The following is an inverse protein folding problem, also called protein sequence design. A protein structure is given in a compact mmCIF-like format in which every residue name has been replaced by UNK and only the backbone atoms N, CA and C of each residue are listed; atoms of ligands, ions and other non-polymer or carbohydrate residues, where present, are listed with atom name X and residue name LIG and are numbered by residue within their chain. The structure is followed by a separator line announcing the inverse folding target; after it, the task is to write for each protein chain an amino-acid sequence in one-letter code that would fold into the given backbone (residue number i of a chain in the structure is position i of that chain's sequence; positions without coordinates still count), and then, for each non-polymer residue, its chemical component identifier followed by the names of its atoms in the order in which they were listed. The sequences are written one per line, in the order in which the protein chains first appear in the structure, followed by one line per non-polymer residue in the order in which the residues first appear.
data_IF_765722779955
#
_entry.id   IF_765722779955
#
_cell.length_a   1.000
_cell.length_b   1.000
_cell.length_c   1.000
_cell.angle_alpha   90.00
_cell.angle_beta   90.00
_cell.angle_gamma   90.00
#
_symmetry.space_group_name_H-M   'P 1'
#
loop_
_entity.id
_entity.type
_entity.pdbx_description
1 polymer ?
#
# COMPACT_ATOMS: atom_id res chain seq x y z
N UNK A 1 2.32 0.99 3.12
CA UNK A 1 2.89 1.89 3.17
C UNK A 1 2.78 2.87 1.86
N UNK A 2 3.04 2.06 0.48
CA UNK A 2 2.44 3.06 -0.58
C UNK A 2 1.13 3.55 -0.89
N UNK A 3 0.10 2.77 -0.56
CA UNK A 3 -1.32 2.85 -0.73
C UNK A 3 -2.03 3.94 0.48
N UNK A 4 -1.23 3.71 1.99
CA UNK A 4 -1.73 4.65 2.51
C UNK A 4 -0.94 6.33 2.34
N UNK A 5 0.44 6.25 2.13
CA UNK A 5 0.76 7.62 1.38
C UNK A 5 -0.32 8.21 0.38
N UNK A 6 -0.39 7.38 -0.98
CA UNK A 6 -1.30 8.11 -1.63
C UNK A 6 -2.58 8.45 -0.96
N UNK A 7 -3.29 8.30 -0.17
CA UNK A 7 -4.56 8.51 0.90
C UNK A 7 -4.04 9.55 1.33
N UNK A 8 -2.87 9.72 2.28
CA UNK A 8 -2.78 10.95 3.26
C UNK A 8 -2.18 12.18 1.87
N UNK A 9 -1.39 11.91 1.04
CA UNK A 9 -1.15 12.97 -0.25
C UNK A 9 -2.43 13.85 -1.23
N UNK A 10 -3.24 12.56 -1.33
CA UNK A 10 -4.64 13.19 -1.90
C UNK A 10 -6.05 13.90 -0.92
N UNK A 11 -5.81 13.73 0.50
CA UNK A 11 -5.97 14.31 1.52
C UNK A 11 -5.70 15.26 1.57
N UNK A 12 -4.67 16.00 1.44
CA UNK A 12 -3.51 16.81 1.84
C UNK A 12 -3.84 17.79 0.55
N UNK A 13 -3.57 17.59 -0.77
CA UNK A 13 -3.91 18.23 -1.51
C UNK A 13 -5.46 18.79 -1.54
N UNK A 14 -6.68 18.11 -1.46
CA UNK A 14 -7.97 18.62 -1.10
C UNK A 14 -7.97 19.64 0.12
N UNK A 15 -7.08 19.54 1.18
CA UNK A 15 -7.29 20.17 2.05
C UNK A 15 -6.60 21.78 1.80
N UNK A 16 -5.59 21.50 0.88
CA UNK A 16 -4.77 22.82 0.45
C UNK A 16 -5.51 23.55 -0.32
N UNK A 17 -6.02 22.71 -1.31
CA UNK A 17 -6.32 22.84 -3.10
C UNK A 17 -7.83 22.19 -3.04
N UNK A 18 -9.14 22.99 -2.26
CA UNK A 18 -10.37 22.26 -2.54
C UNK A 18 -10.77 22.44 -4.13
N UNK A 19 -9.97 23.68 -4.80
CA UNK A 19 -10.86 23.65 -6.01
C UNK A 19 -10.40 22.46 -6.96
N UNK A 20 -9.26 21.59 -6.64
CA UNK A 20 -8.89 20.84 -7.63
C UNK A 20 -9.51 19.16 -7.73
N UNK A 21 -9.66 18.97 -8.35
CA UNK A 21 -10.08 17.55 -8.71
C UNK A 21 -9.26 16.63 -8.69
N UNK A 22 -9.13 15.90 -7.44
CA UNK A 22 -8.44 14.58 -7.06
C UNK A 22 -9.04 13.29 -7.07
N UNK A 23 -8.39 12.80 -7.53
CA UNK A 23 -8.79 11.16 -8.48
C UNK A 23 -8.08 9.77 -8.00
N UNK A 24 -8.28 9.39 -6.49
CA UNK A 24 -7.81 8.03 -6.26
C UNK A 24 -8.37 6.54 -6.89
N UNK A 25 -7.75 6.04 -7.44
CA UNK A 25 -8.07 4.97 -7.76
C UNK A 25 -7.27 3.85 -7.88
N UNK A 26 -7.54 2.06 -7.65
CA UNK A 26 -6.69 1.06 -8.09
C UNK A 26 -6.41 0.69 -9.27
N UNK A 27 -5.26 0.30 -9.91
CA UNK A 27 -5.22 -0.16 -11.68
C UNK A 27 -6.32 -1.03 -11.83
N UNK A 28 -6.70 -1.91 -10.88
CA UNK A 28 -7.42 -2.91 -10.58
C UNK A 28 -8.68 -2.50 -10.79
N UNK A 29 -9.33 -1.68 -10.23
CA UNK A 29 -10.75 -1.00 -10.15
C UNK A 29 -10.52 -0.22 -11.66
N UNK A 30 -9.41 0.70 -11.80
CA UNK A 30 -9.78 1.16 -13.45
C UNK A 30 -9.92 0.17 -14.09
N UNK A 31 -9.22 -0.56 -13.91
CA UNK A 31 -9.74 -2.06 -15.50
C UNK A 31 -10.94 -2.63 -15.40
N UNK A 32 -11.60 -2.65 -14.04
CA UNK A 32 -12.67 -2.78 -14.32
C UNK A 32 -13.58 -2.29 -14.67
N UNK A 33 -13.64 -0.65 -14.31
CA UNK A 33 -14.42 0.25 -14.94
C UNK A 33 -13.83 0.47 -16.52
N UNK A 34 -13.11 0.42 -17.08
CA UNK A 34 -12.86 0.20 -18.83
C UNK A 34 -13.52 -0.88 -19.34
N UNK A 35 -13.15 -1.64 -18.86
CA UNK A 35 -14.11 -2.99 -19.38
C UNK A 35 -15.49 -3.30 -19.45
N UNK A 36 -16.01 -2.82 -18.19
CA UNK A 36 -17.42 -2.03 -18.33
C UNK A 36 -17.57 -0.81 -19.09
N UNK A 37 -17.66 -0.06 -19.17
CA UNK A 37 -16.92 1.33 -20.47
C UNK A 37 -17.18 0.60 -21.67
N UNK A 38 -16.14 -0.49 -22.18
CA UNK A 38 -16.44 -1.20 -23.72
C UNK A 38 -17.65 -1.72 -23.57
N UNK A 39 -18.11 -2.78 -22.55
CA UNK A 39 -19.61 -3.28 -22.78
C UNK A 39 -20.59 -2.71 -22.79
N UNK A 40 -20.07 -0.82 -22.27
CA UNK A 40 -21.43 -0.51 -22.69
C UNK A 40 -21.23 0.36 -24.09
N UNK A 41 -20.72 0.32 -24.34
CA UNK A 41 -20.04 1.78 -25.59
C UNK A 41 -19.71 2.74 -24.82
N UNK A 42 -19.60 3.63 -23.91
CA UNK A 42 -18.82 4.71 -22.91
C UNK A 42 -17.61 4.76 -22.81
N UNK A 43 -17.11 4.25 -23.37
CA UNK A 43 -15.26 4.54 -23.76
C UNK A 43 -14.64 6.23 -23.80
N UNK A 44 -15.70 6.88 -24.56
CA UNK A 44 -15.29 7.89 -24.89
C UNK A 44 -15.43 8.88 -22.95
N UNK A 45 -16.44 8.58 -22.63
CA UNK A 45 -16.89 9.31 -21.28
C UNK A 45 -16.18 8.75 -20.51
N UNK A 46 -15.55 7.73 -19.99
CA UNK A 46 -14.49 6.85 -19.44
C UNK A 46 -13.55 7.63 -19.58
N UNK A 47 -12.61 8.04 -21.36
CA UNK A 47 -11.87 9.19 -21.26
C UNK A 47 -11.79 10.31 -20.34
N UNK A 48 -13.11 11.00 -21.01
CA UNK A 48 -13.11 12.44 -20.45
C UNK A 48 -12.98 12.58 -19.16
N UNK A 49 -13.90 11.29 -18.58
CA UNK A 49 -13.93 11.41 -16.67
C UNK A 49 -12.39 11.52 -16.24
N UNK A 50 -11.32 10.87 -16.74
CA UNK A 50 -10.12 10.75 -16.11
C UNK A 50 -9.32 11.83 -16.69
N UNK A 51 -9.66 12.24 -18.10
CA UNK A 51 -8.67 13.60 -18.60
C UNK A 51 -9.16 14.83 -17.93
N UNK A 52 -10.54 15.11 -17.44
CA UNK A 52 -10.78 15.85 -16.56
C UNK A 52 -10.48 15.98 -15.03
N UNK A 53 -9.82 15.34 -14.62
CA UNK A 53 -8.92 15.81 -13.32
C UNK A 53 -7.78 16.69 -13.43
N UNK A 54 -7.30 16.94 -11.98
CA UNK A 54 -6.28 17.90 -11.79
C UNK A 54 -5.37 16.86 -10.82
N UNK A 55 -5.69 15.88 -10.22
CA UNK A 55 -4.42 15.28 -9.99
C UNK A 55 -5.18 13.63 -10.16
N UNK A 56 -4.12 12.72 -10.73
CA UNK A 56 -4.58 11.07 -10.34
C UNK A 56 -3.59 10.83 -9.46
N UNK A 57 -4.50 9.51 -8.94
CA UNK A 57 -3.17 8.75 -8.12
C UNK A 57 -3.52 7.79 -8.49
N UNK A 58 -3.07 6.30 -9.05
CA UNK A 58 -3.35 5.22 -9.65
C UNK A 58 -2.38 4.61 -9.04
N UNK A 59 -2.90 3.61 -7.76
CA UNK A 59 -2.45 2.69 -7.10
C UNK A 59 -2.04 1.13 -7.58
N UNK A 60 -0.78 1.06 -7.48
CA UNK A 60 -0.40 -0.75 -7.67
C UNK A 60 -0.90 -0.83 -9.65
N UNK A 61 -0.13 0.25 -10.05
CA UNK A 61 0.06 -0.14 -11.14
C UNK A 61 0.29 -1.50 -12.35
N UNK A 62 1.70 -1.96 -11.43
CA UNK A 62 1.94 -3.62 -11.87
C UNK A 62 0.46 -4.59 -12.50
N UNK A 63 -0.81 -4.13 -11.52
CA UNK A 63 -2.28 -4.57 -12.11
C UNK A 63 -2.09 -4.58 -13.48
N UNK A 64 -1.89 -3.68 -14.12
CA UNK A 64 -2.05 -3.30 -15.78
C UNK A 64 -1.34 -4.52 -16.75
N UNK A 65 -0.32 -5.11 -16.04
CA UNK A 65 0.51 -6.05 -16.50
C UNK A 65 -0.46 -6.87 -17.64
N UNK A 66 -0.09 -7.53 -18.55
CA UNK A 66 -0.54 -8.20 -19.41
C UNK A 66 -2.21 -7.82 -20.11
N UNK A 67 -2.66 -6.32 -19.84
CA UNK A 67 -3.95 -6.15 -19.99
C UNK A 67 -3.65 -4.78 -20.91
N UNK A 68 -3.21 -5.01 -22.49
CA UNK A 68 -2.82 -4.38 -23.41
C UNK A 68 -3.98 -3.29 -23.94
N UNK A 69 -5.15 -3.55 -23.82
CA UNK A 69 -6.01 -2.15 -24.48
C UNK A 69 -6.24 -1.34 -22.87
N UNK A 70 -6.14 -2.12 -21.72
CA UNK A 70 -5.96 -0.64 -20.98
C UNK A 70 -5.26 -0.21 -20.44
N UNK A 71 -3.93 -0.67 -20.67
CA UNK A 71 -2.45 0.03 -20.76
C UNK A 71 -2.17 0.94 -21.99
N UNK A 72 -2.90 0.79 -23.36
CA UNK A 72 -3.33 1.93 -23.81
C UNK A 72 -3.85 2.78 -23.86
N UNK A 73 -5.29 2.40 -23.26
CA UNK A 73 -6.28 3.87 -22.60
C UNK A 73 -5.07 4.80 -21.72
N UNK A 74 -4.44 3.90 -20.71
CA UNK A 74 -4.09 4.67 -19.64
C UNK A 74 -2.96 5.60 -19.91
N UNK A 75 -1.92 5.04 -21.31
CA UNK A 75 -1.27 5.58 -22.15
C UNK A 75 -2.00 7.21 -22.77
N UNK A 76 -3.30 6.65 -23.08
CA UNK A 76 -3.34 8.10 -23.43
C UNK A 76 -4.21 9.35 -22.19
N UNK A 77 -4.56 8.27 -21.37
CA UNK A 77 -4.95 9.70 -19.88
C UNK A 77 -3.47 10.02 -19.65
N UNK A 78 -2.85 9.54 -19.37
CA UNK A 78 -1.27 9.84 -18.79
C UNK A 78 -0.49 10.73 -20.10
N UNK A 79 -0.79 10.40 -21.47
CA UNK A 79 0.01 11.63 -21.79
C UNK A 79 -1.31 13.10 -22.09
N UNK A 80 -2.23 12.87 -21.82
CA UNK A 80 -3.19 14.11 -21.93
C UNK A 80 -3.09 14.68 -20.55
N UNK A 81 -2.74 14.21 -19.72
CA UNK A 81 -2.29 14.64 -18.39
C UNK A 81 -1.37 15.51 -18.16
N UNK A 82 -0.40 14.63 -18.78
CA UNK A 82 0.96 15.36 -18.45
C UNK A 82 0.97 16.62 -19.14
N UNK A 83 0.59 16.37 -20.53
CA UNK A 83 0.67 17.93 -21.53
C UNK A 83 -0.07 19.09 -21.03
N UNK A 84 -1.22 18.91 -19.95
CA UNK A 84 -1.80 19.92 -19.98
C UNK A 84 -0.98 20.40 -18.45
N UNK A 85 -0.02 19.51 -17.96
CA UNK A 85 0.30 20.22 -16.45
C UNK A 85 -0.21 19.33 -15.11
N UNK A 86 -0.93 18.45 -15.02
CA UNK A 86 -1.33 17.87 -14.28
C UNK A 86 -0.69 16.95 -13.42
N UNK A 87 -0.98 16.50 -12.28
CA UNK A 87 -0.25 15.72 -11.47
C UNK A 87 -0.98 14.27 -11.29
N UNK A 88 0.30 13.93 -11.86
CA UNK A 88 0.12 12.15 -11.62
C UNK A 88 1.13 11.26 -11.34
N UNK A 89 0.39 10.86 -9.81
CA UNK A 89 1.07 9.66 -8.45
C UNK A 89 0.75 8.41 -8.95
N UNK A 90 2.41 7.65 -9.17
CA UNK A 90 1.58 6.09 -9.55
C UNK A 90 2.58 5.54 -8.34
N UNK A 91 1.94 4.41 -8.23
CA UNK A 91 2.64 3.80 -7.20
C UNK A 91 2.97 1.86 -7.46
N UNK A 92 3.54 1.53 -7.86
CA UNK A 92 4.22 -0.09 -8.07
C UNK A 92 5.06 -0.77 -6.86
N UNK A 93 4.78 -2.38 -6.79
CA UNK A 93 5.46 -2.76 -6.11
C UNK A 93 6.86 -3.39 -6.55
N UNK A 94 7.45 -2.81 -7.87
CA UNK A 94 8.90 -2.98 -9.18
C UNK A 94 8.80 -1.97 -9.43
N UNK A 95 10.50 -1.52 -9.43
CA UNK A 95 10.77 -0.28 -10.40
C UNK A 95 9.95 -0.34 -11.79
N UNK A 96 10.17 0.67 -12.04
CA UNK A 96 9.70 0.86 -13.54
C UNK A 96 10.46 -0.25 -14.01
N UNK A 97 11.94 -0.56 -14.59
CA UNK A 97 12.32 -1.04 -15.06
C UNK A 97 12.24 -2.86 -15.16
N UNK A 98 11.37 -3.15 -14.04
CA UNK A 98 11.06 -4.30 -13.69
C UNK A 98 9.64 -4.75 -14.15
N UNK A 99 9.14 -4.09 -14.88
CA UNK A 99 7.31 -4.21 -15.15
C UNK A 99 7.90 -5.02 -16.58
N UNK A 100 8.06 -6.00 -16.27
CA UNK A 100 7.80 -7.05 -17.74
C UNK A 100 6.68 -7.45 -17.80
N UNK A 101 6.80 -6.87 -19.16
CA UNK A 101 4.57 -7.17 -19.55
C UNK A 101 4.13 -6.50 -19.91
N UNK A 102 4.45 -4.87 -19.39
CA UNK A 102 4.05 -3.64 -19.47
C UNK A 102 4.55 -2.70 -20.81
N UNK A 103 3.49 -2.51 -21.77
CA UNK A 103 3.92 -1.92 -22.80
C UNK A 103 5.47 -0.57 -22.59
N UNK A 104 6.21 -1.04 -23.39
CA UNK A 104 7.56 0.08 -23.49
C UNK A 104 7.33 1.32 -23.44
N UNK A 105 6.69 1.35 -24.14
CA UNK A 105 6.12 3.21 -24.37
C UNK A 105 5.61 3.84 -22.88
N UNK A 106 5.21 3.10 -21.74
CA UNK A 106 4.32 3.23 -20.70
C UNK A 106 5.65 3.49 -19.28
N UNK A 107 6.50 1.98 -19.51
CA UNK A 107 7.84 2.37 -18.88
C UNK A 107 8.34 3.16 -19.17
N UNK A 108 9.04 3.63 -20.40
CA UNK A 108 9.21 5.30 -20.68
C UNK A 108 8.81 6.33 -19.89
N UNK A 109 7.42 6.54 -19.91
CA UNK A 109 6.73 7.54 -19.34
C UNK A 109 6.95 7.72 -17.48
N UNK A 110 7.21 6.32 -17.29
CA UNK A 110 7.24 6.33 -15.87
C UNK A 110 8.24 6.52 -15.10
N UNK A 111 9.40 6.15 -16.29
CA UNK A 111 11.27 6.95 -15.80
C UNK A 111 11.00 8.41 -16.03
N UNK A 112 9.77 9.20 -16.67
CA UNK A 112 10.31 10.68 -16.58
C UNK A 112 10.23 11.53 -15.22
N UNK A 113 9.34 10.94 -14.20
CA UNK A 113 8.93 11.78 -13.13
C UNK A 113 9.96 11.32 -12.01
N UNK A 114 9.98 11.97 -11.04
CA UNK A 114 10.57 11.58 -9.92
C UNK A 114 10.10 10.25 -9.23
N UNK A 115 11.07 9.22 -9.21
CA UNK A 115 10.71 7.81 -8.67
C UNK A 115 11.30 7.57 -7.45
N UNK A 116 10.68 7.48 -5.97
CA UNK A 116 11.10 7.70 -4.73
C UNK A 116 10.63 5.86 -4.51
N UNK A 117 11.55 5.22 -3.49
CA UNK A 117 11.52 4.13 -3.01
C UNK A 117 11.24 3.52 -1.63
N UNK A 118 10.25 3.60 -1.63
CA UNK A 118 9.86 3.21 0.29
C UNK A 118 10.27 1.86 0.83
N UNK A 119 11.27 2.21 1.86
CA UNK A 119 12.10 1.06 2.16
C UNK A 119 11.02 0.61 3.72
N UNK A 120 11.14 -0.68 4.28
CA UNK A 120 10.74 -1.37 4.83
C UNK A 120 11.00 -0.25 6.18
N UNK A 121 9.90 0.03 7.41
CA UNK A 121 9.58 0.85 8.48
C UNK A 121 10.83 0.06 9.62
N UNK A 122 11.76 1.17 10.09
CA UNK A 122 12.53 0.55 11.32
C UNK A 122 11.67 0.13 12.63
N UNK A 123 12.55 0.01 13.40
CA UNK A 123 11.43 0.05 14.50
C UNK A 123 10.92 1.16 14.98
N UNK A 124 11.36 1.83 14.65
CA UNK A 124 10.45 3.21 16.00
C UNK A 124 9.63 3.90 14.88
N UNK A 125 9.57 3.45 13.55
CA UNK A 125 8.60 4.04 12.67
C UNK A 125 7.29 2.54 12.92
N UNK A 126 7.71 1.15 13.41
CA UNK A 126 6.77 0.75 13.54
C UNK A 126 6.22 0.34 14.82
N UNK A 127 7.01 1.00 15.70
CA UNK A 127 6.38 1.27 17.26
C UNK A 127 5.43 2.54 16.96
N UNK A 128 5.48 3.77 16.21
CA UNK A 128 4.46 4.54 16.24
C UNK A 128 2.91 3.86 15.26
N UNK A 129 3.36 3.41 14.20
CA UNK A 129 2.42 2.64 13.52
C UNK A 129 1.61 2.00 14.43
N UNK A 130 1.75 0.91 15.32
CA UNK A 130 1.67 0.08 16.04
C UNK A 130 0.96 1.04 16.72
N UNK A 131 1.52 1.75 17.53
CA UNK A 131 1.04 3.07 18.56
C UNK A 131 -0.38 3.41 17.79
N UNK A 132 -0.52 4.00 16.71
CA UNK A 132 -1.54 4.55 16.36
C UNK A 132 -2.56 3.68 15.74
N UNK A 133 -2.56 2.12 15.44
CA UNK A 133 -3.07 1.77 15.40
C UNK A 133 -3.84 0.77 16.61
N UNK A 134 -3.26 1.47 17.81
CA UNK A 134 -4.04 0.36 19.09
C UNK A 134 -4.88 1.76 19.47
N UNK A 135 -4.03 2.80 19.11
CA UNK A 135 -4.80 4.11 19.95
C UNK A 135 -6.46 4.36 19.13
N UNK A 136 -6.26 3.85 17.77
CA UNK A 136 -7.48 3.75 16.82
C UNK A 136 -8.42 2.97 17.13
N UNK A 137 -7.82 1.51 17.12
CA UNK A 137 -9.16 0.28 17.50
C UNK A 137 -9.58 0.45 18.94
N UNK A 138 -9.14 1.66 19.92
CA UNK A 138 -9.07 1.49 20.89
C UNK A 138 -8.88 0.33 22.18
N UNK A 139 -8.18 -0.09 21.51
CA UNK A 139 -6.98 -1.47 21.78
C UNK A 139 -6.25 -1.38 23.07
N UNK A 140 -6.40 -1.82 24.18
CA UNK A 140 -5.31 -1.99 25.44
C UNK A 140 -4.59 -3.26 25.12
N UNK A 141 -3.38 -2.77 25.22
CA UNK A 141 -2.29 -4.09 25.51
C UNK A 141 -0.99 -3.58 26.55
N UNK A 142 -0.40 -4.81 26.92
CA UNK A 142 0.60 -4.24 27.93
C UNK A 142 1.91 -4.40 27.01
N UNK A 143 3.13 -3.91 27.70
CA UNK A 143 4.75 -2.98 26.75
C UNK A 143 4.94 -4.02 26.70
N UNK A 144 5.19 -5.38 27.15
CA UNK A 144 5.66 -7.15 26.72
C UNK A 144 5.03 -7.14 25.20
N UNK A 145 4.12 -7.16 25.39
CA UNK A 145 3.11 -7.58 24.15
C UNK A 145 3.31 -6.47 22.77
N UNK A 146 3.19 -5.35 22.90
CA UNK A 146 3.58 -4.18 22.38
C UNK A 146 5.06 -4.34 21.74
N UNK A 147 6.19 -4.96 22.43
CA UNK A 147 7.68 -4.52 21.83
C UNK A 147 7.50 -5.95 21.05
N UNK A 148 7.03 -7.04 21.87
CA UNK A 148 7.55 -8.45 20.72
C UNK A 148 6.45 -8.03 19.14
N UNK A 149 5.73 -7.82 19.21
CA UNK A 149 4.78 -7.10 17.96
C UNK A 149 5.81 -6.18 17.27
N UNK A 150 6.26 -5.25 17.20
CA UNK A 150 7.04 -4.16 16.99
C UNK A 150 8.31 -4.81 16.62
N UNK A 151 8.96 -6.01 17.65
CA UNK A 151 10.27 -6.24 17.10
C UNK A 151 10.37 -7.40 16.13
N UNK A 152 9.30 -8.27 15.99
CA UNK A 152 9.34 -9.53 15.45
C UNK A 152 8.25 -9.50 14.20
N UNK A 153 7.59 -8.15 14.13
CA UNK A 153 6.56 -8.12 13.02
C UNK A 153 7.52 -7.23 11.99
N UNK A 154 8.35 -7.79 11.21
CA UNK A 154 9.42 -6.80 10.24
C UNK A 154 9.18 -6.94 8.89
N UNK A 155 8.58 -7.61 8.32
CA UNK A 155 8.25 -7.61 6.79
C UNK A 155 7.22 -6.84 6.20
N UNK A 156 5.77 -6.87 6.98
CA UNK A 156 4.84 -6.18 6.14
C UNK A 156 3.62 -5.13 7.52
N UNK A 157 3.61 -4.05 6.95
CA UNK A 157 2.71 -3.08 8.30
C UNK A 157 1.41 -3.71 8.26
N UNK A 158 0.90 -4.70 7.21
CA UNK A 158 -0.24 -5.31 7.08
C UNK A 158 -0.27 -6.59 8.04
N UNK A 159 0.75 -7.13 8.11
CA UNK A 159 0.75 -8.09 9.00
C UNK A 159 0.72 -7.38 11.06
N UNK A 160 0.86 -6.60 10.95
CA UNK A 160 0.72 -5.75 12.68
C UNK A 160 -0.72 -5.52 12.39
N UNK A 161 -1.09 -5.04 11.75
CA UNK A 161 -2.88 -4.66 11.13
C UNK A 161 -3.47 -6.19 11.71
N UNK A 162 -2.98 -6.86 11.16
CA UNK A 162 -3.91 -8.34 11.41
C UNK A 162 -3.51 -8.78 12.37
N UNK A 163 -2.40 -8.47 12.95
CA UNK A 163 -1.94 -9.33 14.37
C UNK A 163 -2.86 -8.62 15.37
N UNK A 164 -3.25 -7.22 15.25
CA UNK A 164 -3.80 -6.69 16.10
C UNK A 164 -5.26 -6.67 16.14
N UNK A 165 -6.05 -7.11 14.61
CA UNK A 165 -6.99 -7.22 14.59
C UNK A 165 -7.32 -8.96 15.00
N UNK A 166 -6.22 -9.93 15.07
CA UNK A 166 -7.15 -11.11 15.18
C UNK A 166 -6.48 -11.17 16.80
N UNK A 167 -5.80 -10.21 17.77
CA UNK A 167 -5.30 -10.18 19.17
C UNK A 167 -6.74 -9.74 20.17
N UNK A 168 -7.62 -8.70 19.13
CA UNK A 168 -8.89 -8.25 19.37
C UNK A 168 -9.90 -9.51 19.59
N UNK A 169 -10.22 -9.79 18.44
CA UNK A 169 -11.14 -10.88 17.87
C UNK A 169 -10.73 -12.19 19.00
N UNK A 170 -9.61 -12.62 19.36
CA UNK A 170 -9.30 -13.28 20.31
C UNK A 170 -10.31 -13.08 21.89
N UNK A 171 -9.25 -11.81 22.30
CA UNK A 171 -9.58 -11.28 23.55
C UNK A 171 -10.84 -11.39 23.54
N UNK A 172 -11.92 -10.31 22.52
CA UNK A 172 -13.64 -10.60 23.03
C UNK A 172 -14.28 -11.92 22.67
N UNK A 173 -13.51 -12.26 21.64
CA UNK A 173 -14.74 -14.00 21.95
C UNK A 173 -14.31 -14.78 22.70
N UNK A 174 -13.21 -14.97 23.37
CA UNK A 174 -13.03 -15.82 24.09
C UNK A 174 -12.79 -14.89 25.96
N UNK A 175 -13.45 -13.76 25.68
CA UNK A 175 -13.11 -12.99 27.31
C UNK A 175 -11.85 -13.27 27.87
N UNK A 176 -10.94 -12.90 27.21
CA UNK A 176 -9.37 -13.33 28.01
C UNK A 176 -8.61 -12.49 27.47
N UNK A 177 -7.81 -11.63 28.31
CA UNK A 177 -6.75 -10.38 28.22
C UNK A 177 -5.46 -11.09 27.27
N UNK A 178 -5.27 -9.90 26.29
CA UNK A 178 -4.64 -10.06 25.79
C UNK A 178 -2.67 -10.30 26.32
N UNK A 179 -1.95 -11.53 26.37
CA UNK A 179 -1.25 -11.62 27.10
C UNK A 179 -0.05 -11.98 25.63
N UNK A 180 1.33 -12.13 26.45
CA UNK A 180 2.29 -12.23 25.14
C UNK A 180 2.30 -13.86 25.14
N UNK A 181 1.68 -14.96 25.67
CA UNK A 181 0.83 -16.51 25.05
C UNK A 181 0.83 -16.50 24.00
N UNK A 182 -0.89 -15.33 23.90
CA UNK A 182 -1.67 -15.48 22.92
C UNK A 182 -1.22 -14.89 21.75
N UNK A 183 -0.16 -13.35 22.10
CA UNK A 183 0.57 -13.12 21.22
C UNK A 183 1.70 -13.78 20.28
N UNK A 184 2.17 -14.67 20.86
CA UNK A 184 3.18 -15.56 20.33
C UNK A 184 2.79 -16.13 19.29
N UNK A 185 1.34 -16.94 19.97
CA UNK A 185 0.57 -17.95 18.93
C UNK A 185 0.05 -17.35 17.82
N UNK A 186 -0.61 -15.86 17.91
CA UNK A 186 -0.84 -15.17 16.66
C UNK A 186 -0.11 -14.82 15.76
N UNK A 187 0.88 -14.34 16.13
CA UNK A 187 2.19 -14.12 15.72
C UNK A 187 3.12 -15.11 14.87
N UNK A 188 2.80 -16.64 15.13
CA UNK A 188 3.69 -17.25 14.72
C UNK A 188 2.58 -17.43 13.55
N UNK A 189 1.26 -17.48 13.46
CA UNK A 189 0.24 -17.80 12.46
C UNK A 189 0.67 -17.07 11.77
N UNK A 190 0.52 -15.48 11.24
CA UNK A 190 0.70 -14.54 10.68
C UNK A 190 2.48 -14.41 9.91
N UNK A 191 3.05 -14.85 10.77
CA UNK A 191 5.12 -14.37 10.48
C UNK A 191 5.47 -15.18 10.99
N UNK A 192 6.56 -16.16 9.78
CA UNK A 192 7.35 -17.31 10.34
C UNK A 192 8.31 -16.57 11.13
N UNK A 193 8.52 -16.80 12.58
CA UNK A 193 9.26 -16.43 13.73
C UNK A 193 10.51 -16.87 13.05
N UNK A 194 11.43 -16.27 12.61
CA UNK A 194 12.91 -16.69 12.43
C UNK A 194 13.50 -17.59 13.55
N UNK A 195 12.85 -18.73 13.71
CA UNK A 195 14.45 -18.94 14.85
C UNK A 195 15.09 -18.29 14.78
N UNK A 196 15.90 -17.52 15.79
CA UNK A 196 16.90 -17.42 16.25
C UNK A 196 17.98 -18.35 16.44
N UNK A 197 18.76 -18.83 15.45
CA UNK A 197 19.30 -19.87 15.75
C UNK A 197 20.79 -19.08 16.61
N UNK A 198 20.56 -19.56 17.96
CA UNK A 198 21.93 -19.34 18.88
C UNK A 198 23.10 -19.98 18.04
N UNK A 199 23.67 -19.58 17.47
CA UNK A 199 24.69 -20.09 17.34
C UNK A 199 26.01 -20.26 17.99
N UNK A 200 26.83 -21.33 18.12
CA UNK A 200 27.72 -22.12 19.30
C UNK A 200 28.43 -20.57 19.25
N UNK A 201 28.83 -19.75 18.40
CA UNK A 201 29.51 -18.82 18.22
C UNK A 201 29.24 -17.48 19.26
N UNK A 202 27.90 -17.34 19.48
CA UNK A 202 28.05 -16.13 20.03
C UNK A 202 27.85 -16.74 21.79
N UNK A 203 28.26 -17.29 22.15
CA UNK A 203 28.60 -17.89 22.92
C UNK A 203 29.80 -17.64 23.72
N UNK A 204 31.04 -17.29 23.07
CA UNK A 204 32.31 -17.60 23.24
C UNK A 204 32.84 -16.12 23.45
N UNK A 205 32.02 -14.83 23.43
CA UNK A 205 32.35 -13.50 23.88
C UNK A 205 31.95 -13.09 24.75
N UNK A 206 31.79 -13.67 26.26
CA UNK A 206 31.44 -13.21 27.70
C UNK A 206 32.24 -13.67 28.33
#
# INVERSE_FOLDING_TARGET
GKTHLCHAIGNRIQEIHPEKKVLYISAHLFTVQYTEAIRKNTTNDFMYFYQGVDVLILDDIQELIGKDKTQNTFFHIFNHLHLLGKQLILTSDKAPVDLQGMEERLITRLKWGLTAELDRPDLDLRKKILKNKISHDGVVIPDDVFNFIASNVTENVRDVEGIVASLLAYSTAFNRMIDLPLTKQVVSRVVKLEKKQVSVESIQDV
#
